data_IF_874375209588
#
_entry.id   IF_874375209588
#
_cell.length_a   1.000
_cell.length_b   1.000
_cell.length_c   1.000
_cell.angle_alpha   90.00
_cell.angle_beta   90.00
_cell.angle_gamma   90.00
#
_symmetry.space_group_name_H-M   'P 1'
#
loop_
_entity.id
_entity.type
_entity.pdbx_description
1 polymer ?
#
# COMPACT_ATOMS: atom_id res chain seq x y z
N UNK A 1 -7.49 7.56 -15.71
CA UNK A 1 -6.22 7.65 -15.44
C UNK A 1 -5.84 5.73 -15.07
N UNK A 2 -5.08 5.29 -15.42
CA UNK A 2 -4.69 3.62 -15.28
C UNK A 2 -4.80 3.97 -13.90
N UNK A 3 -5.61 2.82 -13.00
CA UNK A 3 -5.80 2.63 -11.97
C UNK A 3 -5.40 1.06 -11.26
N UNK A 4 -5.02 0.78 -10.20
CA UNK A 4 -5.27 -0.63 -9.21
C UNK A 4 -5.58 -0.31 -8.21
N UNK A 5 -6.26 -1.20 -7.73
CA UNK A 5 -6.60 -1.61 -6.63
C UNK A 5 -6.18 -3.29 -5.74
N UNK A 6 -5.58 -3.16 -5.02
CA UNK A 6 -5.00 -4.13 -4.00
C UNK A 6 -4.75 -3.65 -2.45
N UNK A 7 -4.40 -4.94 -1.80
CA UNK A 7 -4.38 -4.60 -0.56
C UNK A 7 -2.78 -3.97 -0.41
N UNK A 8 -3.22 -3.06 0.70
CA UNK A 8 -1.49 -2.64 1.27
C UNK A 8 -0.57 -2.72 1.35
N UNK A 9 -0.65 -4.54 2.19
CA UNK A 9 0.10 -5.35 2.27
C UNK A 9 1.07 -5.52 0.77
N UNK A 10 0.34 -5.50 -0.25
CA UNK A 10 0.65 -6.15 -1.33
C UNK A 10 1.84 -5.26 -1.86
N UNK A 11 1.93 -3.86 -1.65
CA UNK A 11 2.76 -2.66 -1.96
C UNK A 11 4.15 -2.61 -0.58
N UNK A 12 4.51 -3.37 0.40
CA UNK A 12 5.60 -3.64 0.82
C UNK A 12 6.47 -4.03 0.07
N UNK A 13 7.74 -3.09 0.64
CA UNK A 13 9.32 -3.26 0.00
C UNK A 13 9.07 -2.30 -1.31
N UNK A 14 7.91 -1.57 -1.80
CA UNK A 14 7.80 -0.75 -2.82
C UNK A 14 8.04 0.87 -1.94
N UNK A 15 9.35 1.27 -2.27
CA UNK A 15 9.60 2.71 -2.43
C UNK A 15 8.50 3.91 -2.99
N UNK A 16 8.26 3.24 -4.22
CA UNK A 16 7.74 4.13 -5.00
C UNK A 16 6.54 3.63 -5.92
N UNK A 17 5.42 4.16 -6.22
CA UNK A 17 4.63 3.82 -6.81
C UNK A 17 4.82 3.30 -8.49
N UNK A 18 4.08 2.25 -8.75
CA UNK A 18 4.04 1.97 -10.42
C UNK A 18 3.59 3.11 -11.30
N UNK A 19 4.39 3.06 -12.44
CA UNK A 19 4.03 3.75 -13.48
C UNK A 19 3.98 3.02 -14.80
N UNK A 20 3.47 3.80 -15.48
CA UNK A 20 2.88 2.78 -17.12
C UNK A 20 3.32 3.61 -18.04
N UNK A 21 2.95 3.18 -19.41
CA UNK A 21 3.47 3.92 -20.46
C UNK A 21 5.36 4.35 -19.91
N UNK A 22 5.97 3.38 -20.02
CA UNK A 22 7.71 3.85 -19.88
C UNK A 22 7.69 4.51 -18.98
N UNK A 23 7.15 5.14 -18.04
CA UNK A 23 7.40 5.46 -16.81
C UNK A 23 6.62 6.52 -16.27
N UNK A 24 6.16 7.15 -17.51
CA UNK A 24 5.66 8.53 -17.46
C UNK A 24 4.55 8.74 -17.00
N UNK A 25 3.59 7.87 -16.82
CA UNK A 25 2.10 7.81 -16.11
C UNK A 25 2.01 7.32 -14.63
N UNK A 26 1.89 7.71 -13.84
CA UNK A 26 1.76 7.50 -12.67
C UNK A 26 0.33 6.42 -12.08
N UNK A 27 0.20 5.04 -12.01
CA UNK A 27 -0.70 4.48 -11.72
C UNK A 27 -1.53 4.97 -10.40
N UNK A 28 -2.76 5.17 -10.44
CA UNK A 28 -3.79 5.89 -9.15
C UNK A 28 -3.74 4.35 -8.07
N UNK A 29 -3.09 4.30 -7.26
CA UNK A 29 -3.20 3.22 -6.02
C UNK A 29 -4.85 3.18 -5.43
N UNK A 30 -5.48 2.43 -5.05
CA UNK A 30 -6.60 2.14 -4.64
C UNK A 30 -5.81 1.20 -3.05
N UNK A 31 -5.49 1.94 -2.06
CA UNK A 31 -4.55 0.87 -1.19
C UNK A 31 -5.72 0.28 -0.14
N UNK A 32 -6.44 -0.75 -0.25
CA UNK A 32 -7.10 -1.54 0.55
C UNK A 32 -6.48 -2.11 1.73
N UNK A 33 -7.48 -2.27 2.68
CA UNK A 33 -7.06 -3.50 3.88
C UNK A 33 -7.61 -4.66 3.82
N UNK A 34 -7.11 -5.52 4.41
CA UNK A 34 -7.12 -7.13 4.11
C UNK A 34 -8.38 -7.58 3.72
N UNK A 35 -9.59 -7.10 3.61
CA UNK A 35 -10.68 -7.11 3.65
C UNK A 35 -11.14 -6.39 1.96
N UNK A 36 -10.22 -5.72 1.32
CA UNK A 36 -10.51 -5.31 0.17
C UNK A 36 -11.10 -4.13 -0.01
N UNK A 37 -11.33 -3.27 0.91
CA UNK A 37 -11.74 -2.18 1.69
C UNK A 37 -11.13 -1.23 1.28
N UNK A 38 -11.19 -0.41 0.39
CA UNK A 38 -10.10 0.70 0.05
C UNK A 38 -10.12 1.94 1.38
N UNK A 39 -8.82 1.87 1.94
CA UNK A 39 -8.21 3.00 3.11
C UNK A 39 -7.86 3.89 2.47
N UNK A 40 -6.75 4.08 1.32
CA UNK A 40 -6.42 5.26 0.92
C UNK A 40 -7.01 5.29 -0.68
N UNK A 41 -6.41 6.41 -1.80
CA UNK A 41 -6.28 6.38 -3.00
C UNK A 41 -5.06 7.15 -3.13
N UNK A 42 -4.19 6.93 -3.81
CA UNK A 42 -3.27 8.35 -3.82
C UNK A 42 -2.35 7.92 -5.26
N UNK A 43 -1.65 8.60 -5.54
CA UNK A 43 -0.64 8.28 -7.07
C UNK A 43 0.72 8.30 -6.68
N UNK A 44 1.13 9.35 -5.26
CA UNK A 44 2.17 9.42 -4.54
C UNK A 44 2.32 8.20 -3.44
N UNK A 45 3.07 7.20 -3.63
CA UNK A 45 3.13 6.11 -2.68
C UNK A 45 4.40 6.34 -1.23
N UNK A 46 5.29 7.03 -2.19
CA UNK A 46 6.32 7.14 -0.91
C UNK A 46 6.12 8.86 0.06
N UNK A 47 5.34 9.42 -0.28
CA UNK A 47 4.47 10.52 0.60
C UNK A 47 3.51 9.54 1.48
N UNK A 48 2.73 8.93 0.83
CA UNK A 48 1.76 7.78 1.42
C UNK A 48 2.41 7.21 2.65
N UNK A 49 3.55 6.51 2.58
CA UNK A 49 4.71 5.90 3.55
C UNK A 49 4.96 6.66 4.76
N UNK A 50 5.22 7.67 4.44
CA UNK A 50 5.82 8.94 5.25
C UNK A 50 4.72 9.10 5.90
N UNK A 51 3.61 9.82 5.82
CA UNK A 51 2.83 10.46 6.47
C UNK A 51 1.33 10.00 6.50
N UNK A 52 1.06 9.25 5.83
CA UNK A 52 -0.49 8.45 5.98
C UNK A 52 -0.22 7.31 6.83
N UNK A 53 0.91 6.31 6.11
CA UNK A 53 0.72 4.82 6.58
C UNK A 53 0.91 5.09 8.09
N UNK A 54 1.52 5.60 8.87
CA UNK A 54 1.60 5.32 10.36
C UNK A 54 0.07 5.57 11.51
N UNK A 55 -0.53 6.36 10.88
CA UNK A 55 -1.64 6.96 11.67
C UNK A 55 -2.75 5.45 11.07
N UNK A 56 -3.14 4.77 9.84
CA UNK A 56 -3.77 3.78 9.17
C UNK A 56 -3.52 2.43 9.47
N UNK A 57 -1.75 2.11 10.05
CA UNK A 57 -1.60 1.07 10.18
C UNK A 57 -1.71 0.80 11.44
N UNK A 58 -1.79 1.94 12.52
CA UNK A 58 -2.12 1.88 14.25
C UNK A 58 -3.82 1.51 14.26
N UNK A 59 -4.63 1.78 13.36
CA UNK A 59 -5.78 1.10 13.36
C UNK A 59 -6.12 0.26 12.87
N UNK A 60 -5.22 -0.13 11.60
CA UNK A 60 -5.74 -1.68 10.85
C UNK A 60 -5.06 -2.57 11.56
N UNK A 61 -3.48 -2.14 12.63
CA UNK A 61 -3.24 -3.27 13.57
C UNK A 61 -4.28 -3.47 14.51
N UNK A 62 -5.17 -2.96 14.81
CA UNK A 62 -6.59 -3.20 16.14
C UNK A 62 -7.00 -4.47 15.52
N UNK A 63 -7.16 -3.82 13.78
CA UNK A 63 -8.77 -4.42 13.82
C UNK A 63 -7.89 -5.93 12.72
N UNK A 64 -7.16 -6.02 12.65
CA UNK A 64 -6.38 -6.87 11.62
C UNK A 64 -5.03 -7.34 12.00
N UNK A 65 -5.28 -8.15 13.33
CA UNK A 65 -3.96 -8.43 14.47
C UNK A 65 -2.78 -9.32 13.86
N UNK A 66 -3.53 -10.74 12.99
CA UNK A 66 -3.20 -11.42 12.80
C UNK A 66 -2.29 -10.60 10.99
N UNK A 67 -2.14 -10.01 11.24
CA UNK A 67 -1.19 -9.17 9.58
C UNK A 67 -0.30 -8.75 10.14
N UNK A 68 1.04 -8.51 9.11
CA UNK A 68 1.94 -7.55 9.43
C UNK A 68 2.09 -5.91 9.26
N UNK A 69 2.05 -5.02 10.06
CA UNK A 69 2.19 -3.74 9.82
C UNK A 69 3.61 -2.66 10.11
N UNK A 70 4.86 -3.26 9.35
CA UNK A 70 5.74 -3.03 9.69
C UNK A 70 6.29 -1.16 10.11
N UNK A 71 7.14 -0.97 10.66
CA UNK A 71 7.71 0.24 10.93
C UNK A 71 7.70 1.03 9.86
N UNK A 72 8.88 0.23 8.96
CA UNK A 72 9.44 0.66 7.57
C UNK A 72 8.36 0.07 6.26
N UNK A 73 7.55 0.38 5.54
CA UNK A 73 6.70 -0.33 4.94
C UNK A 73 7.35 -0.15 3.37
N UNK A 74 8.48 0.84 3.67
CA UNK A 74 9.05 0.98 2.03
C UNK A 74 10.21 -0.16 1.35
N UNK A 75 10.56 -1.00 2.55
CA UNK A 75 11.56 -1.46 3.00
C UNK A 75 10.85 -3.17 3.36
N UNK A 76 10.33 -3.48 3.82
CA UNK A 76 9.51 -4.76 4.10
C UNK A 76 9.25 -5.80 3.08
N UNK A 77 9.21 -7.08 3.51
CA UNK A 77 8.88 -7.87 2.49
C UNK A 77 7.54 -7.87 2.68
N UNK A 78 7.47 -8.21 1.16
CA UNK A 78 5.42 -8.22 0.70
C UNK A 78 5.21 -9.75 1.77
N UNK A 79 4.06 -9.95 2.32
CA UNK A 79 3.59 -11.17 2.39
C UNK A 79 3.37 -12.42 1.44
N UNK A 80 3.45 -13.56 1.80
CA UNK A 80 3.36 -14.46 0.42
C UNK A 80 2.15 -14.23 -0.15
N UNK A 81 2.07 -13.92 -1.20
CA UNK A 81 1.31 -14.07 -2.90
C UNK A 81 0.40 -14.53 -2.29
N UNK A 82 -1.36 -14.49 -1.85
CA UNK A 82 -2.06 -15.56 -1.72
C UNK A 82 -2.72 -16.14 -3.50
N UNK A 83 -2.37 -17.21 -3.75
CA UNK A 83 -2.99 -18.08 -4.84
C UNK A 83 -4.40 -17.80 -5.50
#
# INVERSE_FOLDING_TARGET
>A
PPSLASRLQDFFGMAEGPRVAGGRVPVVLHLCAPNQRPVQVTTDLSGFWARHYPAIARELRRRYPKHAWPDDPARAAPPARRA
#
